data_IF_466597408780
#
_entry.id   IF_466597408780
#
_cell.length_a   1.000
_cell.length_b   1.000
_cell.length_c   1.000
_cell.angle_alpha   90.00
_cell.angle_beta   90.00
_cell.angle_gamma   90.00
#
_symmetry.space_group_name_H-M   'P 1'
#
loop_
_entity.id
_entity.type
_entity.pdbx_description
1 polymer ?
#
# COMPACT_ATOMS: atom_id res chain seq x y z
N UNK A 1 25.13 -8.97 30.66
CA UNK A 1 23.90 -9.57 29.11
C UNK A 1 24.06 -8.44 28.29
N UNK A 2 24.56 -8.98 27.14
CA UNK A 2 25.48 -8.74 26.01
C UNK A 2 23.77 -8.19 24.87
N UNK A 3 23.95 -7.14 24.63
CA UNK A 3 22.58 -6.61 23.36
C UNK A 3 22.28 -7.73 22.44
N UNK A 4 23.23 -8.77 21.98
CA UNK A 4 23.12 -10.02 21.52
C UNK A 4 22.05 -10.86 21.25
N UNK A 5 21.93 -11.17 22.79
CA UNK A 5 21.15 -12.93 23.64
C UNK A 5 19.34 -11.70 23.35
N UNK A 6 19.16 -10.45 23.09
CA UNK A 6 18.13 -9.95 23.39
C UNK A 6 17.69 -9.81 21.89
N UNK A 7 18.03 -9.70 20.73
CA UNK A 7 17.67 -9.90 19.62
C UNK A 7 17.72 -10.40 18.90
N UNK A 8 18.52 -11.82 19.28
CA UNK A 8 18.08 -13.11 19.17
C UNK A 8 16.79 -14.02 19.45
N UNK A 9 15.83 -13.04 20.31
CA UNK A 9 14.71 -13.84 21.09
C UNK A 9 13.38 -12.83 19.85
N UNK A 10 13.63 -11.57 19.50
CA UNK A 10 12.81 -10.87 18.78
C UNK A 10 12.91 -11.45 16.93
N UNK A 11 14.12 -11.88 16.91
CA UNK A 11 14.14 -12.64 15.13
C UNK A 11 13.74 -14.33 15.32
N UNK A 12 13.01 -14.82 16.74
CA UNK A 12 12.08 -15.78 16.27
C UNK A 12 10.61 -15.33 15.52
N UNK A 13 10.98 -15.52 14.22
CA UNK A 13 9.88 -14.99 13.30
C UNK A 13 10.36 -14.84 11.68
N UNK A 14 11.41 -14.42 11.38
CA UNK A 14 12.12 -13.81 10.50
C UNK A 14 13.49 -14.87 10.51
N UNK A 15 12.96 -16.32 9.86
CA UNK A 15 13.66 -16.80 9.08
C UNK A 15 13.84 -16.48 7.57
N UNK A 16 14.98 -15.90 6.80
CA UNK A 16 14.82 -15.77 5.74
C UNK A 16 14.47 -17.14 4.83
N UNK A 17 13.31 -17.23 4.93
CA UNK A 17 13.08 -19.00 4.06
C UNK A 17 13.05 -18.37 2.72
N UNK A 18 14.05 -19.64 2.30
CA UNK A 18 14.72 -19.56 0.75
C UNK A 18 13.86 -19.39 0.08
N UNK A 19 12.79 -18.42 -0.31
CA UNK A 19 11.64 -18.14 -1.44
C UNK A 19 12.11 -17.94 -2.56
N UNK A 20 13.42 -18.42 -3.12
CA UNK A 20 13.79 -18.33 -4.39
C UNK A 20 12.93 -18.32 -5.56
N UNK A 21 11.59 -18.93 -5.55
CA UNK A 21 10.61 -18.07 -6.36
C UNK A 21 10.28 -17.40 -6.28
N UNK A 22 9.98 -16.50 -5.17
CA UNK A 22 8.72 -15.43 -4.76
C UNK A 22 9.72 -14.33 -5.24
N UNK A 23 10.65 -14.22 -4.79
CA UNK A 23 11.43 -12.64 -5.18
C UNK A 23 11.92 -13.03 -6.84
N UNK A 24 12.03 -13.93 -7.25
CA UNK A 24 12.28 -13.97 -8.67
C UNK A 24 10.77 -13.86 -9.67
N UNK A 25 9.69 -14.05 -9.13
CA UNK A 25 8.65 -13.23 -10.05
C UNK A 25 8.53 -11.97 -10.08
N UNK A 26 8.66 -11.38 -8.79
CA UNK A 26 8.64 -9.83 -8.75
C UNK A 26 9.44 -9.25 -9.66
N UNK A 27 10.85 -10.00 -9.39
CA UNK A 27 12.05 -9.68 -10.65
C UNK A 27 11.21 -9.41 -11.89
N UNK A 28 11.32 -10.52 -12.10
CA UNK A 28 10.66 -11.22 -13.61
C UNK A 28 9.69 -10.49 -14.37
N UNK A 29 8.64 -9.86 -13.37
CA UNK A 29 7.51 -8.83 -13.94
C UNK A 29 7.89 -7.89 -13.74
N UNK A 30 8.99 -7.21 -12.93
CA UNK A 30 9.17 -5.62 -13.24
C UNK A 30 10.41 -5.50 -14.40
N UNK A 31 11.41 -6.46 -14.83
CA UNK A 31 12.18 -6.73 -15.94
C UNK A 31 11.62 -6.89 -17.58
N UNK A 32 10.23 -7.82 -17.45
CA UNK A 32 9.49 -7.81 -18.66
C UNK A 32 8.44 -6.25 -18.67
N UNK A 33 8.37 -5.89 -18.12
CA UNK A 33 7.12 -4.56 -17.78
C UNK A 33 7.54 -3.35 -17.74
N UNK A 34 8.78 -3.16 -17.16
CA UNK A 34 9.45 -1.69 -17.02
C UNK A 34 9.44 -0.66 -17.94
N UNK A 35 8.40 -0.07 -18.28
CA UNK A 35 8.87 0.99 -19.33
C UNK A 35 9.08 2.27 -19.13
N UNK A 36 9.76 3.26 -19.93
CA UNK A 36 9.74 4.68 -19.00
C UNK A 36 8.79 5.39 -21.07
N UNK A 37 8.08 5.88 -19.85
CA UNK A 37 6.76 6.62 -20.81
C UNK A 37 6.44 7.93 -20.10
N UNK A 38 6.11 9.48 -20.55
CA UNK A 38 5.58 10.20 -20.22
C UNK A 38 7.02 10.90 -19.03
N UNK A 39 8.36 10.86 -19.30
CA UNK A 39 9.00 11.10 -18.14
C UNK A 39 8.93 10.08 -16.58
N UNK A 40 8.26 9.05 -17.07
CA UNK A 40 8.48 8.28 -15.65
C UNK A 40 8.07 6.80 -15.74
N UNK A 41 8.64 6.04 -15.03
CA UNK A 41 8.81 4.68 -15.25
C UNK A 41 7.23 3.90 -14.63
N UNK A 42 6.73 3.28 -15.85
CA UNK A 42 5.45 2.13 -15.40
C UNK A 42 5.81 1.43 -15.56
N UNK A 43 5.50 0.28 -14.55
CA UNK A 43 5.45 -0.84 -14.45
C UNK A 43 4.17 -1.94 -13.82
N UNK A 44 4.39 -2.85 -14.58
CA UNK A 44 2.82 -3.89 -14.05
C UNK A 44 3.19 -4.25 -12.55
N UNK A 45 1.80 -4.54 -12.36
CA UNK A 45 2.09 -5.06 -10.43
C UNK A 45 2.10 -6.93 -10.55
N UNK A 46 3.05 -6.95 -10.09
CA UNK A 46 3.75 -8.87 -9.98
C UNK A 46 2.57 -9.52 -9.23
N UNK A 47 1.40 -9.87 -9.84
CA UNK A 47 0.64 -10.51 -9.72
C UNK A 47 0.45 -12.00 -9.35
N UNK A 48 0.36 -13.26 -8.07
CA UNK A 48 0.45 -14.18 -7.69
C UNK A 48 -0.25 -15.27 -8.67
N UNK A 49 -1.59 -14.56 -9.22
CA UNK A 49 -2.55 -15.36 -10.19
C UNK A 49 -3.27 -14.06 -10.39
N UNK A 50 -4.75 -14.85 -10.95
CA UNK A 50 -5.88 -14.03 -11.52
C UNK A 50 -6.13 -12.92 -10.54
N UNK A 51 -5.40 -11.51 -11.40
CA UNK A 51 -6.66 -10.72 -10.22
C UNK A 51 -8.12 -10.61 -9.91
N UNK A 52 -8.58 -11.27 -10.68
CA UNK A 52 -10.13 -11.61 -10.61
C UNK A 52 -10.76 -12.44 -8.97
N UNK A 53 -9.30 -12.95 -8.19
CA UNK A 53 -9.67 -13.77 -7.22
C UNK A 53 -9.98 -12.20 -6.02
N UNK A 54 -9.47 -10.83 -6.29
CA UNK A 54 -9.84 -10.16 -5.65
C UNK A 54 -10.96 -9.69 -5.03
N UNK A 55 -11.69 -9.77 -3.58
CA UNK A 55 -13.08 -10.01 -3.83
C UNK A 55 -13.63 -8.07 -4.10
N UNK A 56 -15.04 -7.96 -3.53
CA UNK A 56 -15.14 -6.64 -3.51
C UNK A 56 -15.02 -6.15 -1.91
N UNK A 57 -14.37 -5.23 -1.39
CA UNK A 57 -14.21 -4.90 -0.18
C UNK A 57 -14.92 -3.66 0.38
N UNK A 58 -15.57 -2.84 -0.77
CA UNK A 58 -16.57 -1.75 -0.42
C UNK A 58 -17.13 -1.45 0.73
N UNK A 59 -17.98 -2.43 1.73
CA UNK A 59 -18.51 -2.50 2.58
C UNK A 59 -17.14 -1.89 3.72
N UNK A 60 -16.35 -2.46 3.77
CA UNK A 60 -15.41 -2.06 4.80
C UNK A 60 -14.49 -0.33 4.62
N UNK A 61 -13.79 -0.20 3.08
CA UNK A 61 -13.75 0.88 2.89
C UNK A 61 -14.44 2.04 3.17
N UNK A 62 -15.77 1.96 3.60
CA UNK A 62 -16.87 2.37 3.09
C UNK A 62 -17.22 2.73 5.19
N UNK A 63 -17.05 1.81 5.84
CA UNK A 63 -16.90 2.08 7.04
C UNK A 63 -16.25 2.97 7.69
N UNK A 64 -14.47 2.81 7.54
CA UNK A 64 -13.99 3.62 7.22
C UNK A 64 -13.96 4.65 6.81
N UNK A 65 -14.36 4.86 5.79
CA UNK A 65 -15.03 6.66 4.89
C UNK A 65 -16.04 7.14 6.07
N UNK A 66 -16.93 6.61 6.59
CA UNK A 66 -17.54 7.06 7.41
C UNK A 66 -17.23 7.20 8.72
N UNK A 67 -16.30 6.69 9.36
CA UNK A 67 -15.78 6.87 10.83
C UNK A 67 -14.75 7.92 10.25
N UNK A 68 -13.83 8.46 9.29
CA UNK A 68 -13.19 9.39 9.05
C UNK A 68 -13.91 10.35 8.47
N UNK A 69 -15.15 10.61 7.67
CA UNK A 69 -15.68 11.97 8.06
C UNK A 69 -16.34 11.95 8.86
N UNK A 70 -16.47 11.40 10.27
CA UNK A 70 -16.89 11.84 11.64
C UNK A 70 -16.00 12.69 11.91
N UNK A 71 -14.56 12.50 11.84
CA UNK A 71 -13.47 13.23 12.58
C UNK A 71 -13.21 14.30 11.82
N UNK A 72 -13.84 14.45 10.60
CA UNK A 72 -13.82 15.65 10.17
C UNK A 72 -14.33 16.85 10.45
N UNK A 73 -15.73 16.32 10.50
CA UNK A 73 -16.62 17.51 11.12
C UNK A 73 -16.24 17.57 12.25
N UNK A 74 -15.68 17.35 13.47
CA UNK A 74 -14.87 17.82 14.63
C UNK A 74 -13.74 18.37 14.94
N UNK A 75 -13.25 17.92 13.35
CA UNK A 75 -11.39 18.70 13.29
C UNK A 75 -12.02 19.38 12.09
N UNK A 76 -12.04 21.01 11.67
CA UNK A 76 -11.67 21.32 10.06
C UNK A 76 -10.84 21.64 10.39
N UNK A 77 -9.58 21.49 10.61
CA UNK A 77 -7.94 21.80 9.93
C UNK A 77 -7.82 20.62 9.80
N UNK A 78 -8.03 19.26 10.20
CA UNK A 78 -8.34 17.96 9.58
C UNK A 78 -8.60 17.79 8.23
N UNK A 79 -9.68 18.39 8.04
CA UNK A 79 -10.81 18.03 6.79
C UNK A 79 -9.66 19.50 5.76
N UNK A 80 -9.32 20.15 6.01
CA UNK A 80 -8.40 21.30 5.26
C UNK A 80 -7.70 20.33 4.83
N UNK A 81 -6.65 20.35 5.78
CA UNK A 81 -5.31 19.03 5.17
C UNK A 81 -5.41 18.16 4.30
N UNK A 82 -6.49 16.83 4.74
CA UNK A 82 -6.29 15.90 3.91
C UNK A 82 -6.97 16.59 2.76
N UNK A 83 -7.80 17.43 2.31
CA UNK A 83 -8.50 18.05 1.03
C UNK A 83 -7.22 18.60 0.09
N UNK A 84 -6.57 19.38 0.81
CA UNK A 84 -5.13 19.61 -0.13
C UNK A 84 -4.14 18.85 0.14
N UNK A 85 -4.00 17.52 0.71
CA UNK A 85 -3.35 16.31 0.46
C UNK A 85 -3.76 15.66 -1.22
N UNK A 86 -5.40 15.39 -0.97
CA UNK A 86 -6.14 14.68 -2.35
C UNK A 86 -5.98 16.07 -3.36
N UNK A 87 -5.92 16.84 -3.26
CA UNK A 87 -5.89 17.91 -4.67
C UNK A 87 -4.50 17.82 -5.22
N UNK A 88 -3.22 18.13 -3.75
CA UNK A 88 -1.95 17.69 -4.53
C UNK A 88 -1.72 16.33 -5.11
N UNK A 89 -2.08 15.27 -4.70
CA UNK A 89 -1.85 13.61 -5.52
C UNK A 89 -2.84 14.18 -6.56
N UNK A 90 -4.14 14.51 -7.18
CA UNK A 90 -4.47 14.99 -8.22
C UNK A 90 -3.39 15.88 -9.04
N UNK A 91 -3.00 16.81 -8.43
CA UNK A 91 -2.07 17.84 -9.66
C UNK A 91 -0.89 16.99 -9.68
N UNK A 92 -0.53 16.59 -9.25
CA UNK A 92 0.74 15.67 -9.49
C UNK A 92 0.67 14.36 -10.11
N UNK A 93 -0.65 14.17 -10.65
CA UNK A 93 -0.75 12.59 -11.48
C UNK A 93 -0.45 11.62 -10.95
N UNK A 94 -0.49 11.83 -8.72
CA UNK A 94 -0.32 10.20 -8.02
C UNK A 94 -1.83 10.05 -8.20
N UNK A 95 -3.13 10.05 -8.34
CA UNK A 95 -4.32 9.63 -8.04
C UNK A 95 -5.01 10.49 -9.34
N UNK A 96 -6.09 9.43 -9.84
CA UNK A 96 -6.83 10.45 -10.83
C UNK A 96 -8.45 9.97 -10.23
N UNK A 97 -9.49 10.52 -10.82
CA UNK A 97 -10.42 9.95 -10.85
C UNK A 97 -10.97 9.05 -11.56
N UNK A 98 -11.69 8.09 -10.76
CA UNK A 98 -12.50 6.97 -11.51
C UNK A 98 -13.76 7.28 -12.37
N UNK A 99 -13.39 6.83 -14.03
CA UNK A 99 -14.33 6.85 -15.19
C UNK A 99 -15.83 6.04 -14.69
N UNK A 100 -16.86 6.67 -14.30
CA UNK A 100 -18.08 5.82 -14.37
C UNK A 100 -18.36 5.18 -13.15
N UNK A 101 -17.90 5.46 -11.86
CA UNK A 101 -17.76 5.06 -10.59
C UNK A 101 -19.14 4.18 -10.38
N UNK A 102 -19.74 4.21 -10.85
CA UNK A 102 -21.62 3.52 -10.37
C UNK A 102 -21.36 2.07 -11.17
N UNK A 103 -20.17 2.46 -12.61
CA UNK A 103 -20.38 1.34 -13.72
C UNK A 103 -19.23 0.77 -13.88
N UNK A 104 -18.43 -0.20 -13.44
CA UNK A 104 -17.39 0.03 -13.47
C UNK A 104 -16.92 -0.90 -14.81
N UNK A 105 -16.01 -1.02 -15.63
CA UNK A 105 -15.89 -2.14 -16.71
C UNK A 105 -15.15 -3.13 -16.29
N UNK A 106 -14.09 -3.05 -15.25
CA UNK A 106 -13.58 -4.43 -14.92
C UNK A 106 -13.93 -4.46 -13.46
N UNK A 107 -14.67 -5.70 -13.35
CA UNK A 107 -14.95 -6.08 -11.80
C UNK A 107 -13.69 -7.57 -12.15
N UNK A 108 -13.48 -7.77 -10.42
CA UNK A 108 -14.07 -6.96 -9.37
C UNK A 108 -13.20 -6.16 -8.85
N UNK A 109 -13.85 -4.92 -8.32
CA UNK A 109 -13.20 -3.72 -7.82
C UNK A 109 -12.82 -3.38 -6.79
N UNK A 110 -11.71 -3.33 -6.46
CA UNK A 110 -11.47 -2.86 -5.11
C UNK A 110 -10.88 -1.67 -4.36
N UNK A 111 -11.79 -1.01 -3.06
CA UNK A 111 -11.27 0.12 -2.72
C UNK A 111 -10.47 -0.02 -1.29
N UNK A 112 -9.47 0.82 -1.95
CA UNK A 112 -8.44 0.43 -0.23
C UNK A 112 -9.05 2.02 0.56
N UNK A 113 -8.84 1.25 1.99
CA UNK A 113 -9.36 2.13 3.14
C UNK A 113 -8.14 3.49 3.21
N UNK A 114 -8.46 4.24 3.35
CA UNK A 114 -7.34 5.34 3.45
C UNK A 114 -7.64 6.23 5.16
N UNK A 115 -6.32 6.66 5.72
CA UNK A 115 -6.31 7.42 7.18
C UNK A 115 -5.33 8.52 6.59
N UNK A 116 -5.06 9.73 7.57
CA UNK A 116 -4.49 10.36 7.66
C UNK A 116 -3.12 9.90 8.75
N UNK A 117 -1.88 10.08 8.25
CA UNK A 117 -0.65 9.58 8.84
C UNK A 117 0.20 10.85 9.13
N UNK A 118 0.41 11.64 10.34
CA UNK A 118 1.34 12.69 10.93
C UNK A 118 2.43 12.83 11.07
N UNK A 119 3.29 13.55 10.95
CA UNK A 119 4.83 13.05 10.85
C UNK A 119 5.44 14.78 11.35
N UNK A 120 5.42 14.49 12.74
CA UNK A 120 5.92 15.81 13.43
C UNK A 120 7.20 16.28 12.97
N UNK A 121 8.04 16.00 12.43
CA UNK A 121 9.05 16.25 11.88
C UNK A 121 9.53 16.66 10.55
N UNK A 122 8.16 16.75 9.99
CA UNK A 122 8.52 16.65 8.33
C UNK A 122 8.16 18.21 7.90
N UNK A 123 9.30 19.04 7.24
CA UNK A 123 9.55 20.01 6.59
C UNK A 123 8.81 20.77 5.70
N UNK A 124 8.69 19.56 4.98
CA UNK A 124 7.56 19.55 3.81
C UNK A 124 5.80 19.64 4.04
N UNK A 125 5.40 18.25 4.33
CA UNK A 125 3.88 18.23 4.93
C UNK A 125 3.81 17.52 5.94
N UNK A 126 3.26 17.74 6.94
CA UNK A 126 2.73 17.82 8.71
C UNK A 126 1.94 16.89 8.32
N UNK A 127 1.13 16.11 7.09
CA UNK A 127 0.21 14.92 7.16
C UNK A 127 0.51 14.30 5.91
N UNK A 128 0.21 12.65 6.01
CA UNK A 128 -0.04 12.36 4.43
C UNK A 128 -0.90 11.39 4.39
N UNK A 129 -1.34 10.91 3.55
CA UNK A 129 -2.67 10.15 3.54
C UNK A 129 -2.18 8.36 2.80
N UNK A 130 -2.63 7.61 3.98
CA UNK A 130 -1.96 5.92 3.52
C UNK A 130 -2.68 5.43 2.83
N UNK A 131 -2.76 4.94 2.08
CA UNK A 131 -3.83 3.66 1.38
C UNK A 131 -3.26 1.98 2.12
N UNK A 132 -4.66 1.62 2.66
CA UNK A 132 -4.33 0.47 3.42
C UNK A 132 -4.69 -0.64 2.51
N UNK A 133 -3.70 -1.05 1.72
CA UNK A 133 -3.65 -2.54 0.77
C UNK A 133 -3.92 -3.78 1.38
N UNK A 134 -3.52 -3.83 2.67
CA UNK A 134 -3.65 -4.73 3.43
C UNK A 134 -5.31 -5.46 3.99
N UNK A 135 -6.41 -4.25 3.82
CA UNK A 135 -7.63 -4.35 4.06
C UNK A 135 -8.36 -5.44 3.62
N UNK A 136 -8.71 -6.66 3.66
CA UNK A 136 -9.59 -7.79 2.87
C UNK A 136 -11.25 -7.43 3.39
N UNK A 137 -12.16 -8.15 2.58
CA UNK A 137 -13.41 -7.79 3.11
C UNK A 137 -13.77 -8.49 4.63
N UNK A 138 -13.14 -9.65 4.85
CA UNK A 138 -13.27 -10.64 5.83
C UNK A 138 -11.83 -11.79 6.27
N UNK A 139 -11.88 -12.63 7.11
CA UNK A 139 -10.20 -12.94 7.20
C UNK A 139 -9.79 -14.17 6.19
N UNK A 140 -11.24 -14.66 5.59
CA UNK A 140 -11.00 -15.52 4.57
C UNK A 140 -10.62 -14.98 3.64
N UNK A 141 -10.59 -13.79 3.26
CA UNK A 141 -10.45 -13.03 1.87
C UNK A 141 -9.26 -12.66 1.60
N UNK A 142 -8.87 -12.48 0.15
CA UNK A 142 -7.63 -11.78 0.02
C UNK A 142 -7.20 -10.47 0.09
N UNK A 143 -6.30 -10.08 1.06
CA UNK A 143 -6.15 -8.51 0.54
C UNK A 143 -5.02 -7.91 -0.73
N UNK A 144 -4.92 -6.95 -1.28
CA UNK A 144 -4.03 -6.73 -2.44
C UNK A 144 -3.01 -7.18 -2.30
N UNK A 145 -2.26 -6.69 -1.05
CA UNK A 145 -1.12 -7.75 -0.17
C UNK A 145 -0.67 -9.39 -0.79
N UNK A 146 -2.52 -9.75 -0.51
CA UNK A 146 -1.97 -11.20 -0.44
C UNK A 146 -2.21 -11.86 -2.21
N UNK A 147 -2.02 -10.87 -2.89
CA UNK A 147 -2.14 -11.05 -4.49
C UNK A 147 -1.10 -10.87 -4.76
N UNK A 148 -0.19 -10.11 -4.42
CA UNK A 148 0.96 -9.39 -5.68
C UNK A 148 2.35 -9.85 -4.56
N UNK A 149 3.40 -10.67 -5.07
CA UNK A 149 4.74 -11.19 -4.92
C UNK A 149 5.25 -9.92 -4.12
N UNK A 150 5.80 -10.31 -2.77
CA UNK A 150 6.73 -9.46 -1.99
C UNK A 150 7.87 -9.44 -2.98
N UNK A 151 8.24 -7.80 -3.19
CA UNK A 151 9.58 -7.31 -4.00
C UNK A 151 10.72 -8.32 -3.02
N UNK A 152 11.66 -7.53 -3.70
CA UNK A 152 13.52 -8.10 -2.78
C UNK A 152 13.67 -7.03 -1.57
N UNK A 153 13.94 -7.47 -0.49
CA UNK A 153 14.24 -6.69 0.56
C UNK A 153 15.46 -6.06 0.31
N UNK A 154 15.63 -4.90 0.06
CA UNK A 154 16.30 -3.90 -0.20
C UNK A 154 17.46 -3.27 1.02
N UNK A 155 16.87 -3.46 1.96
CA UNK A 155 17.40 -2.75 3.23
C UNK A 155 18.50 -3.98 3.55
N UNK A 156 20.05 -3.17 3.57
CA UNK A 156 21.20 -3.53 3.95
C UNK A 156 20.85 -4.62 5.30
N UNK A 157 21.59 -5.68 5.13
CA UNK A 157 21.51 -6.73 6.25
C UNK A 157 22.12 -6.28 7.21
N UNK A 158 21.73 -5.41 8.56
CA UNK A 158 21.69 -5.18 9.85
C UNK A 158 23.27 -5.17 10.19
N UNK A 159 23.14 -7.02 10.18
CA UNK A 159 24.37 -8.16 10.49
C UNK A 159 24.92 -8.08 9.71
N UNK A 160 25.53 -7.52 8.23
CA UNK A 160 26.90 -7.30 7.07
C UNK A 160 27.52 -5.90 7.13
N UNK A 161 27.16 -5.01 7.51
CA UNK A 161 27.11 -3.85 7.93
C UNK A 161 28.33 -3.85 9.28
N UNK A 162 29.59 -4.76 8.78
CA UNK A 162 30.84 -4.25 9.93
C UNK A 162 31.85 -3.80 9.16
#
# INVERSE_FOLDING_TARGET
MTSKKFWQFESIGIKDDPSYNEVDQSIETFEKTVRYKDNRYEVELPWKGDWHELNDNYSVAKKRLDSLVRRFKNNPDLNLQYRETLHNYEKNGIIEKVPNPENPINKPVFYMPHQPLFRDESLTTKMRIVFDSSSSHSFHHLSWNDCLWPGTNLNSNIFELN
#
